data_IF_939571167062
#
_entry.id   IF_939571167062
#
_cell.length_a   1.000
_cell.length_b   1.000
_cell.length_c   1.000
_cell.angle_alpha   90.00
_cell.angle_beta   90.00
_cell.angle_gamma   90.00
#
_symmetry.space_group_name_H-M   'P 1'
#
loop_
_entity.id
_entity.type
_entity.pdbx_description
1 polymer ?
#
# COMPACT_ATOMS: atom_id res chain seq x y z
N UNK A 1 1.40 -4.28 -28.76
CA UNK A 1 2.87 -5.28 -28.54
C UNK A 1 1.94 -5.85 -27.41
N UNK A 2 2.34 -6.74 -27.30
CA UNK A 2 2.26 -7.87 -25.57
C UNK A 2 2.94 -6.90 -24.46
N UNK A 3 2.56 -6.20 -23.24
CA UNK A 3 3.67 -5.87 -22.89
C UNK A 3 4.69 -6.55 -22.58
N UNK A 4 5.99 -6.25 -22.10
CA UNK A 4 6.72 -6.88 -21.80
C UNK A 4 6.53 -7.67 -20.43
N UNK A 5 6.60 -9.08 -20.20
CA UNK A 5 6.44 -10.26 -19.33
C UNK A 5 7.40 -10.00 -18.25
N UNK A 6 7.02 -8.83 -17.15
CA UNK A 6 7.68 -8.83 -16.06
C UNK A 6 7.34 -9.48 -15.34
N UNK A 7 8.60 -10.02 -15.00
CA UNK A 7 8.51 -11.27 -13.51
C UNK A 7 7.62 -10.81 -12.63
N UNK A 8 6.58 -11.56 -12.01
CA UNK A 8 5.51 -11.23 -10.69
C UNK A 8 6.37 -10.61 -9.78
N UNK A 9 5.59 -8.95 -9.61
CA UNK A 9 6.32 -8.47 -8.50
C UNK A 9 6.05 -9.00 -7.32
N UNK A 10 6.83 -8.70 -6.54
CA UNK A 10 7.08 -8.77 -4.59
C UNK A 10 5.65 -8.81 -3.82
N UNK A 11 5.39 -9.67 -3.57
CA UNK A 11 4.03 -9.64 -2.75
C UNK A 11 4.23 -9.73 -1.08
N UNK A 12 3.22 -8.69 -0.48
CA UNK A 12 3.12 -9.63 0.87
C UNK A 12 2.04 -10.09 1.00
N UNK A 13 2.11 -11.46 1.73
CA UNK A 13 1.39 -12.08 1.87
C UNK A 13 0.51 -12.34 2.80
N UNK A 14 1.12 -11.63 3.89
CA UNK A 14 0.89 -11.61 5.35
C UNK A 14 1.85 -10.26 6.29
N UNK A 15 0.77 -9.85 7.58
CA UNK A 15 1.39 -8.72 8.04
C UNK A 15 0.95 -8.79 9.32
N UNK A 16 1.85 -8.89 10.19
CA UNK A 16 1.32 -8.65 11.50
C UNK A 16 2.31 -7.50 12.33
N UNK A 17 1.45 -6.89 13.37
CA UNK A 17 1.59 -5.30 13.60
C UNK A 17 1.47 -5.33 15.32
N UNK A 18 2.41 -5.11 15.86
CA UNK A 18 2.02 -5.37 17.22
C UNK A 18 2.61 -3.87 17.77
N UNK A 19 2.07 -3.25 19.13
CA UNK A 19 1.87 -2.02 20.10
C UNK A 19 1.85 -0.45 18.62
N UNK A 20 2.06 -0.48 17.88
CA UNK A 20 2.12 0.68 16.73
C UNK A 20 0.54 1.41 17.17
N UNK A 21 0.52 2.62 17.39
CA UNK A 21 -0.79 3.62 17.99
C UNK A 21 -1.70 2.58 18.18
N UNK A 22 -2.69 3.07 17.22
CA UNK A 22 -4.25 1.80 17.17
C UNK A 22 -4.05 0.30 17.45
N UNK A 23 -2.66 0.36 16.13
CA UNK A 23 -2.72 -1.19 16.03
C UNK A 23 -2.13 -2.03 17.29
N UNK A 24 -2.56 -2.55 18.10
CA UNK A 24 -2.09 -3.13 19.30
C UNK A 24 -1.63 -4.56 18.94
N UNK A 25 -2.19 -5.50 18.74
CA UNK A 25 -1.82 -6.57 17.91
C UNK A 25 -2.68 -7.10 16.68
N UNK A 26 -2.75 -7.07 15.80
CA UNK A 26 -3.36 -6.88 14.18
C UNK A 26 -2.42 -7.83 13.32
N UNK A 27 -3.39 -8.35 12.78
CA UNK A 27 -2.35 -9.45 11.94
C UNK A 27 -3.81 -9.88 10.21
N UNK A 28 -2.87 -9.27 9.24
CA UNK A 28 -3.42 -9.55 7.69
C UNK A 28 -2.75 -10.80 7.20
N UNK A 29 -3.68 -11.90 7.05
CA UNK A 29 -3.14 -12.70 6.35
C UNK A 29 -3.62 -13.12 5.11
N UNK A 30 -3.10 -14.33 3.93
CA UNK A 30 -3.26 -13.87 3.04
C UNK A 30 -3.96 -12.90 1.78
N UNK A 31 -3.24 -11.93 2.37
CA UNK A 31 -3.35 -10.59 1.24
C UNK A 31 -3.55 -10.74 -0.21
N UNK A 32 -4.59 -10.12 -0.30
CA UNK A 32 -4.65 -10.21 -2.22
C UNK A 32 -4.03 -9.41 -2.95
N UNK A 33 -3.57 -9.43 -3.80
CA UNK A 33 -2.87 -8.72 -4.86
C UNK A 33 -3.65 -7.29 -4.60
N UNK A 34 -5.23 -6.93 -4.60
CA UNK A 34 -5.82 -6.09 -4.61
C UNK A 34 -6.51 -6.30 -3.11
N UNK A 35 -5.82 -5.66 -1.91
CA UNK A 35 -6.35 -5.59 -0.71
C UNK A 35 -7.06 -4.19 -0.15
N UNK A 36 -8.56 -4.46 0.01
CA UNK A 36 -9.39 -3.18 0.34
C UNK A 36 -9.61 -3.01 2.05
N UNK A 37 -9.29 -2.31 2.63
CA UNK A 37 -9.34 -1.92 4.03
C UNK A 37 -10.59 -0.97 3.97
N UNK A 38 -11.77 -1.63 4.67
CA UNK A 38 -13.11 -1.02 5.34
C UNK A 38 -13.03 -1.09 6.66
N UNK A 39 -13.46 0.37 6.51
CA UNK A 39 -14.00 0.61 8.17
C UNK A 39 -14.43 2.22 8.47
N UNK A 40 -15.13 2.69 9.67
CA UNK A 40 -15.22 3.75 9.89
C UNK A 40 -13.96 4.92 9.98
N UNK A 41 -14.33 5.94 10.21
CA UNK A 41 -13.24 6.98 10.50
C UNK A 41 -12.58 7.06 12.32
N UNK A 42 -11.56 6.59 12.03
CA UNK A 42 -10.46 6.33 13.43
C UNK A 42 -10.62 4.96 13.49
N UNK A 43 -10.84 4.01 12.52
CA UNK A 43 -10.56 2.50 12.59
C UNK A 43 -9.34 2.06 12.61
N UNK A 44 -8.72 2.76 12.23
CA UNK A 44 -6.93 2.44 12.36
C UNK A 44 -6.39 2.30 10.51
N UNK A 45 -7.21 2.77 9.22
CA UNK A 45 -7.45 2.61 7.92
C UNK A 45 -5.76 3.08 7.87
N UNK A 46 -5.47 4.41 7.68
CA UNK A 46 -4.77 5.36 7.40
C UNK A 46 -2.96 5.03 8.59
N UNK A 47 -3.29 4.52 9.64
CA UNK A 47 -2.34 3.51 10.81
C UNK A 47 -1.82 2.64 9.80
N UNK A 48 -2.39 1.68 9.17
CA UNK A 48 -2.38 0.70 8.26
C UNK A 48 -0.80 1.34 7.12
N UNK A 49 -1.65 2.44 7.00
CA UNK A 49 -0.96 2.86 5.40
C UNK A 49 0.39 3.59 6.12
N UNK A 50 0.58 4.34 7.46
CA UNK A 50 1.85 4.77 8.25
C UNK A 50 2.98 3.70 8.63
N UNK A 51 2.63 2.35 8.94
CA UNK A 51 3.13 0.75 9.11
C UNK A 51 4.08 1.22 7.68
N UNK A 52 3.27 1.05 6.80
CA UNK A 52 4.49 0.80 5.53
C UNK A 52 5.10 2.67 5.20
N UNK A 53 4.91 3.60 5.25
CA UNK A 53 5.35 4.68 5.02
C UNK A 53 6.73 4.91 6.79
N UNK A 54 6.46 4.25 7.26
CA UNK A 54 7.55 4.23 8.61
C UNK A 54 8.54 3.32 8.27
N UNK A 55 8.49 1.73 7.49
CA UNK A 55 9.00 0.79 7.05
C UNK A 55 10.25 1.54 6.47
N UNK A 56 9.42 2.23 5.15
CA UNK A 56 9.97 2.57 3.98
C UNK A 56 10.89 3.78 4.49
N UNK A 57 10.39 4.86 5.05
CA UNK A 57 11.57 5.54 5.77
C UNK A 57 12.40 5.11 6.67
N UNK A 58 12.60 3.97 7.27
CA UNK A 58 13.05 3.76 8.63
C UNK A 58 14.73 3.03 7.64
N UNK A 59 14.23 2.53 6.39
CA UNK A 59 15.08 1.28 5.18
C UNK A 59 15.76 2.28 4.04
N UNK A 60 15.13 4.10 4.78
CA UNK A 60 16.25 4.58 3.36
C UNK A 60 16.89 5.62 4.03
N UNK A 61 15.99 6.05 5.01
CA UNK A 61 16.57 7.42 6.01
C UNK A 61 17.09 7.18 7.10
N UNK A 62 16.72 6.11 8.10
CA UNK A 62 17.02 5.69 8.80
C UNK A 62 15.86 5.49 10.17
N UNK A 63 16.26 4.26 11.03
CA UNK A 63 15.25 4.12 12.22
C UNK A 63 14.84 5.80 12.86
N UNK A 64 15.90 6.71 13.51
CA UNK A 64 15.83 7.69 14.18
C UNK A 64 14.97 8.73 13.48
N UNK A 65 15.34 8.95 12.27
CA UNK A 65 14.24 9.95 11.39
C UNK A 65 12.78 9.78 11.51
N UNK A 66 12.58 8.52 11.24
CA UNK A 66 11.17 8.20 10.72
C UNK A 66 10.75 8.23 12.70
N UNK A 67 11.41 8.29 13.38
CA UNK A 67 10.62 7.90 15.04
C UNK A 67 10.59 9.11 15.29
N UNK A 68 11.33 9.69 15.09
CA UNK A 68 11.71 11.92 15.34
C UNK A 68 9.86 12.54 14.91
N UNK A 69 10.23 12.03 13.47
CA UNK A 69 8.92 12.59 12.94
C UNK A 69 7.74 12.61 13.31
N UNK A 70 7.47 11.05 13.93
CA UNK A 70 6.00 10.68 14.28
C UNK A 70 5.92 11.07 15.91
N UNK A 71 6.94 11.92 16.85
CA UNK A 71 6.51 12.15 18.09
C UNK A 71 7.11 10.85 19.17
N UNK A 72 8.37 10.05 18.25
CA UNK A 72 8.75 9.19 18.80
C UNK A 72 8.06 7.62 19.66
N UNK A 73 7.77 7.22 20.54
CA UNK A 73 7.65 6.03 21.51
C UNK A 73 6.34 7.17 22.12
N UNK A 74 5.86 7.71 22.74
CA UNK A 74 5.12 8.42 23.31
C UNK A 74 3.94 8.21 22.47
N UNK A 75 4.17 8.31 21.26
CA UNK A 75 3.19 8.59 20.47
C UNK A 75 3.19 7.70 19.05
N UNK A 76 3.80 6.44 19.09
CA UNK A 76 4.10 5.66 18.27
C UNK A 76 3.53 4.09 19.02
N UNK A 77 3.91 4.16 20.09
CA UNK A 77 3.47 3.03 20.77
C UNK A 77 2.17 2.81 21.60
N UNK A 78 1.24 1.65 21.34
CA UNK A 78 0.10 1.98 21.69
C UNK A 78 -0.04 1.70 22.97
N UNK A 79 -1.05 2.99 23.31
CA UNK A 79 -1.53 3.42 24.71
C UNK A 79 -1.56 2.86 25.95
N UNK A 80 -0.96 2.17 26.62
CA UNK A 80 -1.28 1.66 27.98
C UNK A 80 -0.61 0.07 27.73
N UNK A 81 0.24 0.03 26.45
CA UNK A 81 0.83 -0.88 26.02
C UNK A 81 2.30 -0.98 26.52
N UNK A 82 2.96 -2.34 26.89
CA UNK A 82 4.28 -2.55 27.33
C UNK A 82 4.76 -3.41 26.28
N UNK A 83 6.31 -3.16 26.29
CA UNK A 83 7.10 -3.75 24.94
C UNK A 83 7.64 -3.21 24.31
N UNK A 84 8.14 -3.80 23.25
CA UNK A 84 8.31 -2.95 21.53
C UNK A 84 7.01 -3.28 20.96
N UNK A 85 7.66 -1.74 19.86
CA UNK A 85 6.74 -2.40 18.97
C UNK A 85 7.30 -3.40 17.72
N UNK A 86 6.24 -4.21 16.79
CA UNK A 86 6.50 -5.01 16.22
C UNK A 86 6.08 -5.21 14.92
N UNK A 87 6.73 -5.71 13.93
CA UNK A 87 6.88 -5.59 12.59
C UNK A 87 6.95 -7.28 11.96
N UNK A 88 5.48 -7.88 11.71
CA UNK A 88 6.25 -9.16 10.34
C UNK A 88 5.95 -9.22 9.26
N UNK A 89 6.55 -9.35 8.62
CA UNK A 89 5.98 -9.04 7.08
C UNK A 89 6.70 -10.58 6.46
N UNK A 90 5.28 -11.07 5.93
CA UNK A 90 5.83 -12.21 4.97
C UNK A 90 5.26 -12.27 3.45
N UNK A 91 6.22 -12.74 2.86
CA UNK A 91 6.06 -11.71 1.58
C UNK A 91 7.11 -12.71 0.42
N UNK A 92 6.84 -13.04 -0.62
CA UNK A 92 7.74 -13.63 -1.73
C UNK A 92 7.75 -12.70 -2.55
N UNK A 93 9.21 -12.30 -3.24
CA UNK A 93 10.15 -11.80 -4.56
C UNK A 93 8.87 -12.24 -5.54
N UNK A 94 9.14 -13.27 -6.05
CA UNK A 94 8.28 -14.11 -7.29
C UNK A 94 7.07 -14.74 -6.54
N UNK A 95 5.91 -15.21 -7.66
CA UNK A 95 4.90 -15.83 -7.44
C UNK A 95 5.06 -17.29 -6.95
N UNK A 96 6.27 -17.65 -6.91
CA UNK A 96 6.41 -19.23 -6.73
C UNK A 96 7.58 -19.22 -5.94
N UNK A 97 8.43 -18.29 -5.47
CA UNK A 97 9.54 -18.33 -4.31
C UNK A 97 9.24 -18.46 -2.91
N UNK A 98 10.01 -18.89 -2.12
CA UNK A 98 9.66 -19.36 -0.87
C UNK A 98 8.93 -18.40 -0.41
N UNK A 99 8.33 -18.26 0.65
CA UNK A 99 8.03 -16.96 1.60
C UNK A 99 9.29 -17.02 2.33
N UNK A 100 9.64 -15.86 2.35
CA UNK A 100 10.49 -14.73 3.65
C UNK A 100 9.65 -14.41 4.47
N UNK A 101 10.23 -14.31 5.57
CA UNK A 101 9.74 -13.34 6.90
C UNK A 101 10.89 -12.77 7.39
N UNK A 102 10.20 -11.48 6.95
CA UNK A 102 10.87 -10.33 7.96
C UNK A 102 10.21 -9.98 9.71
N UNK A 103 10.95 -9.56 10.21
CA UNK A 103 10.74 -9.24 11.62
C UNK A 103 11.77 -8.26 12.07
N UNK A 104 11.08 -7.04 12.50
CA UNK A 104 11.60 -5.92 12.82
C UNK A 104 10.61 -5.74 14.26
N UNK A 105 11.55 -5.38 15.64
CA UNK A 105 11.24 -5.15 16.87
C UNK A 105 12.10 -3.96 17.17
N UNK A 106 11.35 -2.87 17.23
CA UNK A 106 11.98 -1.62 17.76
C UNK A 106 11.35 -1.25 19.39
N UNK A 107 12.52 -1.01 20.28
CA UNK A 107 12.48 -0.46 21.47
C UNK A 107 13.21 1.30 21.67
N UNK A 108 12.89 1.63 22.90
CA UNK A 108 13.33 3.02 23.59
C UNK A 108 14.57 2.93 24.31
N UNK A 109 15.57 3.76 24.45
CA UNK A 109 15.65 3.88 25.66
C UNK A 109 16.22 5.47 25.64
N UNK A 110 16.80 5.88 27.17
CA UNK A 110 16.78 7.06 27.33
C UNK A 110 17.97 8.11 26.28
N UNK A 111 18.20 6.99 25.08
CA UNK A 111 19.14 7.72 24.53
C UNK A 111 18.53 7.90 22.48
N UNK A 112 17.47 6.81 22.82
CA UNK A 112 16.72 7.17 21.67
C UNK A 112 16.15 5.67 20.94
N UNK A 113 15.75 5.61 19.85
CA UNK A 113 15.30 4.15 19.14
C UNK A 113 16.35 2.82 19.45
N UNK A 114 15.99 2.12 19.63
CA UNK A 114 16.98 0.81 19.46
C UNK A 114 16.18 -0.15 19.16
N UNK A 115 17.19 -0.82 18.15
CA UNK A 115 16.66 -2.36 16.68
C UNK A 115 16.94 -3.55 18.26
N UNK A 116 15.71 -3.81 18.97
CA UNK A 116 15.62 -5.23 20.05
C UNK A 116 15.89 -6.11 19.00
N UNK A 117 15.42 -6.55 17.82
CA UNK A 117 15.79 -7.72 17.21
C UNK A 117 15.16 -7.50 15.74
N UNK A 118 16.16 -7.96 14.61
CA UNK A 118 15.92 -7.55 13.03
C UNK A 118 16.38 -8.94 12.81
N UNK A 119 15.71 -9.72 11.89
CA UNK A 119 15.61 -11.03 11.10
C UNK A 119 15.31 -11.40 9.93
N UNK A 120 15.58 -11.92 9.44
CA UNK A 120 15.21 -12.74 7.60
C UNK A 120 15.24 -13.79 7.95
N UNK A 121 14.54 -14.57 7.58
CA UNK A 121 13.81 -16.20 7.83
C UNK A 121 12.86 -16.47 6.42
N UNK A 122 13.84 -17.90 5.64
CA UNK A 122 12.85 -18.83 4.81
C UNK A 122 12.07 -19.93 5.09
N UNK A 123 11.81 -20.22 4.19
CA UNK A 123 11.16 -22.03 4.55
C UNK A 123 11.72 -22.35 3.43
N UNK A 124 12.40 -23.35 3.17
CA UNK A 124 12.72 -23.42 1.72
C UNK A 124 11.71 -25.65 1.65
N UNK A 125 10.69 -25.44 0.77
CA UNK A 125 9.71 -26.45 0.70
C UNK A 125 8.94 -26.59 2.15
N UNK A 126 7.51 -27.80 1.58
CA UNK A 126 6.89 -27.30 2.59
C UNK A 126 7.40 -28.08 4.25
N UNK A 127 8.18 -28.94 3.80
CA UNK A 127 9.12 -29.72 5.15
C UNK A 127 10.48 -29.12 5.80
N UNK A 128 11.05 -28.14 4.58
CA UNK A 128 11.48 -27.71 5.60
C UNK A 128 11.65 -27.16 6.74
N UNK A 129 12.65 -26.77 7.47
CA UNK A 129 12.70 -26.06 8.94
C UNK A 129 12.85 -24.51 8.52
N UNK A 130 12.65 -23.88 9.09
CA UNK A 130 12.40 -22.07 8.78
C UNK A 130 14.48 -21.99 9.47
N UNK A 131 15.00 -21.24 8.46
CA UNK A 131 16.25 -20.47 8.73
C UNK A 131 16.50 -19.13 8.07
N UNK A 132 16.89 -18.48 9.49
CA UNK A 132 17.74 -17.55 9.14
C UNK A 132 19.17 -17.18 8.63
N UNK A 133 18.56 -16.16 7.47
CA UNK A 133 19.73 -16.01 7.33
C UNK A 133 20.44 -14.47 7.33
N UNK A 134 19.78 -13.55 8.08
CA UNK A 134 20.28 -12.37 8.91
C UNK A 134 19.17 -12.48 10.37
N UNK A 135 20.30 -12.16 11.57
CA UNK A 135 19.58 -11.82 12.53
C UNK A 135 20.63 -10.87 13.54
N UNK A 136 19.75 -9.79 13.77
CA UNK A 136 20.62 -8.80 14.12
C UNK A 136 19.90 -8.24 15.66
N UNK A 137 20.73 -7.63 16.59
CA UNK A 137 20.08 -7.43 18.00
C UNK A 137 21.01 -6.09 18.24
N UNK A 138 20.25 -4.86 18.50
CA UNK A 138 21.07 -3.66 19.03
C UNK A 138 22.68 -3.54 18.27
N UNK A 139 22.57 -3.39 17.24
CA UNK A 139 23.24 -3.37 15.93
C UNK A 139 24.36 -4.34 15.81
N UNK A 140 24.26 -5.40 16.20
CA UNK A 140 25.52 -6.72 15.95
C UNK A 140 24.16 -8.09 15.78
N UNK A 141 25.09 -8.36 15.04
CA UNK A 141 24.84 -9.88 14.42
C UNK A 141 25.47 -10.82 13.27
N UNK A 142 24.80 -11.58 12.96
CA UNK A 142 25.25 -12.56 12.00
C UNK A 142 24.27 -11.94 10.39
N UNK A 143 25.10 -12.49 9.51
CA UNK A 143 24.22 -12.68 7.93
C UNK A 143 25.24 -13.44 7.15
N UNK A 144 24.50 -14.12 6.34
CA UNK A 144 24.52 -15.05 5.00
C UNK A 144 24.67 -14.59 4.10
N UNK A 145 25.82 -14.48 3.06
CA UNK A 145 25.81 -14.08 1.72
C UNK A 145 25.27 -14.94 0.88
N UNK A 146 24.98 -14.12 -0.19
CA UNK A 146 24.64 -14.74 -1.62
C UNK A 146 23.03 -15.05 -1.61
N UNK A 147 22.47 -15.44 -3.42
CA UNK A 147 21.37 -15.32 -3.61
C UNK A 147 20.49 -16.46 -2.67
N UNK A 148 21.20 -17.50 -2.31
CA UNK A 148 20.26 -18.77 -2.26
C UNK A 148 21.15 -19.28 -0.61
N UNK A 149 20.92 -18.12 0.42
CA UNK A 149 21.58 -18.64 1.65
C UNK A 149 20.80 -20.12 2.53
N UNK A 150 21.83 -20.82 2.85
CA UNK A 150 21.77 -21.93 3.25
C UNK A 150 21.97 -22.01 4.83
N UNK A 151 21.85 -23.52 5.34
CA UNK A 151 22.48 -23.54 6.75
C UNK A 151 23.98 -24.11 6.77
N UNK A 152 24.13 -24.42 5.80
CA UNK A 152 25.62 -25.10 5.41
C UNK A 152 26.73 -23.56 5.26
N UNK A 153 26.13 -22.41 4.87
CA UNK A 153 26.80 -21.90 4.09
C UNK A 153 27.54 -20.98 5.70
N UNK A 154 28.75 -20.21 5.30
CA UNK A 154 29.21 -19.58 6.05
C UNK A 154 28.33 -18.60 7.00
N UNK A 155 28.14 -17.99 8.40
CA UNK A 155 27.41 -16.66 8.93
C UNK A 155 28.99 -15.94 9.21
N UNK A 156 28.76 -14.64 8.70
CA UNK A 156 29.23 -13.36 8.63
C UNK A 156 28.80 -12.68 10.10
N UNK A 157 30.25 -12.47 11.19
CA UNK A 157 29.30 -11.91 12.22
C UNK A 157 29.62 -10.00 11.59
N UNK A 158 28.85 -9.30 11.77
CA UNK A 158 28.77 -7.81 11.54
C UNK A 158 28.55 -6.92 12.86
N UNK A 159 28.94 -6.01 12.80
CA UNK A 159 28.44 -5.07 13.91
C UNK A 159 28.32 -3.47 13.24
N UNK A 160 26.63 -2.97 13.67
CA UNK A 160 26.76 -1.65 12.57
C UNK A 160 26.92 -0.29 13.47
N UNK A 161 27.19 0.59 13.34
CA UNK A 161 27.53 1.96 13.71
C UNK A 161 26.95 2.41 14.72
N UNK A 162 25.60 1.65 15.12
CA UNK A 162 24.66 2.24 16.44
C UNK A 162 23.66 0.98 16.52
N UNK A 163 23.12 1.47 17.83
CA UNK A 163 22.20 0.15 18.22
C UNK A 163 20.67 0.53 17.93
N UNK A 164 20.79 1.59 16.91
CA UNK A 164 19.32 2.16 15.97
C UNK A 164 19.84 1.57 14.67
N UNK A 165 20.38 1.29 14.22
CA UNK A 165 20.81 1.00 13.18
C UNK A 165 20.23 -0.45 12.19
N UNK A 166 19.40 -0.34 11.36
CA UNK A 166 18.91 -1.33 10.44
C UNK A 166 19.60 -2.25 9.80
N UNK A 167 20.15 -3.78 9.96
CA UNK A 167 20.57 -4.41 9.25
C UNK A 167 20.13 -4.23 7.68
N UNK A 168 18.70 -4.45 7.57
CA UNK A 168 18.12 -4.28 5.91
C UNK A 168 18.75 -2.78 5.31
N UNK A 169 18.71 -1.91 6.43
CA UNK A 169 19.27 -0.18 6.06
C UNK A 169 20.75 -0.91 5.65
N UNK A 170 21.30 -1.42 6.13
CA UNK A 170 22.86 -1.09 5.97
C UNK A 170 23.55 -2.02 4.99
N UNK A 171 23.14 -3.10 5.43
CA UNK A 171 23.69 -4.27 4.65
C UNK A 171 23.20 -4.43 2.89
N UNK A 172 21.56 -4.24 3.14
CA UNK A 172 20.63 -3.77 1.52
C UNK A 172 21.35 -3.05 0.48
N UNK A 173 22.40 -2.20 1.06
CA UNK A 173 23.19 -1.80 -0.12
C UNK A 173 24.12 -2.10 -0.73
N UNK A 174 24.56 -3.40 0.00
CA UNK A 174 25.21 -4.13 -0.39
C UNK A 174 25.60 -4.99 -1.56
N UNK A 175 25.96 -4.98 -2.68
CA UNK A 175 25.90 -6.58 -3.67
C UNK A 175 25.83 -7.71 -2.67
N UNK A 176 26.70 -8.26 -2.14
CA UNK A 176 27.22 -9.16 -1.44
C UNK A 176 25.59 -9.62 -0.63
N UNK A 177 24.73 -8.86 -0.21
CA UNK A 177 23.29 -9.22 -0.09
C UNK A 177 22.29 -8.89 -0.62
N UNK A 178 22.21 -9.99 -1.93
CA UNK A 178 20.78 -9.56 -2.85
C UNK A 178 19.64 -9.46 -2.07
N UNK A 179 19.32 -10.96 -1.47
CA UNK A 179 17.72 -10.54 -0.66
C UNK A 179 17.53 -9.87 0.61
N UNK A 180 18.94 -9.49 1.00
CA UNK A 180 18.23 -8.24 1.84
C UNK A 180 18.28 -6.79 1.22
N UNK A 181 18.76 -6.85 -0.43
CA UNK A 181 18.68 -5.59 -0.96
C UNK A 181 17.23 -5.85 -1.79
N UNK A 182 17.16 -6.85 -2.04
CA UNK A 182 15.45 -7.11 -2.71
C UNK A 182 14.42 -6.74 -1.43
N UNK A 183 14.00 -7.19 -0.58
CA UNK A 183 13.45 -6.56 0.31
C UNK A 183 13.52 -4.73 1.29
N UNK A 184 14.58 -4.11 1.10
CA UNK A 184 15.18 -2.80 1.27
C UNK A 184 14.44 -2.42 -0.39
N UNK A 185 14.58 -2.44 -2.01
CA UNK A 185 14.46 -1.97 -2.65
C UNK A 185 12.68 -1.60 -2.35
N UNK A 186 12.13 -3.31 -2.24
CA UNK A 186 10.53 -3.83 -2.19
C UNK A 186 9.69 -2.61 -1.20
N UNK A 187 9.82 -2.43 -0.07
CA UNK A 187 10.16 -1.48 1.64
C UNK A 187 10.20 -0.14 0.72
N UNK A 188 11.36 0.57 0.51
CA UNK A 188 11.47 1.46 0.04
C UNK A 188 10.68 1.93 -1.40
N UNK A 189 10.26 1.43 -2.00
CA UNK A 189 9.28 1.62 -3.00
C UNK A 189 8.15 1.80 -2.87
N UNK A 190 7.52 1.78 -1.43
CA UNK A 190 6.52 2.14 -1.41
C UNK A 190 6.15 3.26 -1.76
N UNK A 191 4.61 3.45 -2.60
CA UNK A 191 4.00 4.40 -2.97
C UNK A 191 2.57 4.76 -2.47
N UNK A 192 2.08 5.77 -1.68
CA UNK A 192 0.92 6.06 -1.29
C UNK A 192 0.25 7.19 -2.10
N UNK A 193 -0.68 7.12 -2.90
CA UNK A 193 -1.83 8.14 -3.76
C UNK A 193 -2.73 8.47 -2.59
N UNK A 194 -2.64 10.01 -2.07
CA UNK A 194 -3.34 10.85 -1.59
C UNK A 194 -3.72 11.52 -2.13
N UNK A 195 -4.59 11.42 -3.80
CA UNK A 195 -5.07 12.95 -4.74
C UNK A 195 -5.96 13.43 -4.13
N UNK A 196 -5.78 14.75 -4.18
CA UNK A 196 -6.69 15.86 -4.09
C UNK A 196 -6.76 16.72 -5.66
N UNK A 197 -7.94 16.87 -6.05
CA UNK A 197 -8.48 17.79 -7.06
C UNK A 197 -7.49 19.29 -6.86
N UNK A 198 -7.27 20.18 -5.96
CA UNK A 198 -6.89 21.27 -5.59
C UNK A 198 -4.97 20.79 -5.59
N UNK A 199 -4.61 19.83 -5.63
CA UNK A 199 -3.15 19.58 -6.16
C UNK A 199 -3.13 19.15 -7.60
N UNK A 200 -3.83 18.44 -8.09
CA UNK A 200 -3.98 18.22 -9.41
C UNK A 200 -4.21 18.96 -10.28
N UNK A 201 -4.20 20.19 -9.70
CA UNK A 201 -4.61 21.55 -10.31
C UNK A 201 -3.32 22.77 -10.14
N UNK A 202 -2.06 22.29 -9.45
CA UNK A 202 -0.80 22.31 -9.63
C UNK A 202 -0.49 23.13 -10.78
N UNK A 203 0.69 24.08 -10.94
CA UNK A 203 1.06 24.44 -12.07
C UNK A 203 2.59 24.46 -11.89
N UNK A 204 3.11 23.22 -11.58
CA UNK A 204 4.91 22.95 -11.64
C UNK A 204 5.50 23.34 -12.30
N UNK A 205 7.00 23.81 -12.37
CA UNK A 205 7.89 23.95 -12.96
C UNK A 205 7.80 22.71 -14.29
N UNK A 206 8.58 23.04 -15.19
CA UNK A 206 8.49 21.76 -16.29
C UNK A 206 9.62 21.32 -16.20
N UNK A 207 9.93 19.95 -16.54
CA UNK A 207 10.84 19.00 -16.19
C UNK A 207 10.51 17.59 -15.91
N UNK A 208 11.06 16.50 -16.62
CA UNK A 208 10.60 15.55 -16.36
C UNK A 208 10.58 14.34 -15.23
N UNK A 209 9.11 14.21 -14.84
CA UNK A 209 8.74 13.24 -13.91
C UNK A 209 8.11 12.52 -14.32
N UNK A 210 9.11 11.00 -14.04
CA UNK A 210 8.48 9.62 -14.50
C UNK A 210 6.97 8.84 -13.88
N UNK A 211 6.96 9.55 -12.49
CA UNK A 211 5.81 8.86 -11.53
C UNK A 211 5.05 10.25 -10.86
N UNK A 212 3.94 9.96 -10.81
CA UNK A 212 3.23 10.72 -10.04
C UNK A 212 3.46 11.11 -8.70
N UNK A 213 3.17 12.21 -8.19
CA UNK A 213 3.25 12.61 -6.89
C UNK A 213 2.51 11.84 -5.48
N UNK A 214 2.41 11.64 -4.22
CA UNK A 214 1.37 11.23 -3.46
C UNK A 214 0.75 11.80 -3.79
N UNK A 215 0.37 13.71 -4.11
CA UNK A 215 -1.18 14.08 -3.91
C UNK A 215 -1.39 14.41 -5.50
N UNK A 216 -0.71 14.15 -6.66
CA UNK A 216 -0.43 14.55 -7.60
C UNK A 216 -0.35 16.39 -8.48
N UNK A 217 0.19 16.56 -7.54
CA UNK A 217 0.36 18.13 -8.03
C UNK A 217 1.65 18.69 -9.07
N UNK A 218 2.23 16.85 -9.62
CA UNK A 218 3.02 17.20 -10.14
C UNK A 218 2.24 16.54 -11.95
N UNK A 219 1.14 16.42 -11.92
CA UNK A 219 0.25 15.16 -13.24
C UNK A 219 0.64 16.14 -14.29
N UNK A 220 0.83 17.44 -14.56
CA UNK A 220 1.43 17.74 -16.05
C UNK A 220 2.21 17.23 -16.38
N UNK A 221 3.49 17.45 -15.46
CA UNK A 221 4.73 16.80 -15.63
C UNK A 221 5.14 15.49 -16.04
N UNK A 222 3.95 14.39 -15.61
CA UNK A 222 3.64 13.12 -15.74
C UNK A 222 3.10 13.05 -17.16
N UNK A 223 2.12 13.96 -17.40
CA UNK A 223 1.68 13.58 -18.92
C UNK A 223 2.56 14.21 -19.81
N UNK A 224 2.95 15.34 -19.89
CA UNK A 224 4.34 15.40 -20.78
C UNK A 224 5.36 14.36 -20.58
N UNK A 225 5.91 13.54 -19.71
CA UNK A 225 6.80 12.80 -19.95
C UNK A 225 5.97 11.19 -20.57
N UNK A 226 5.00 10.90 -20.08
CA UNK A 226 4.18 10.14 -20.95
C UNK A 226 3.76 10.29 -22.62
N UNK A 227 3.35 11.51 -22.75
CA UNK A 227 3.61 11.91 -24.25
C UNK A 227 4.77 11.75 -25.21
N UNK A 228 6.29 12.18 -24.42
CA UNK A 228 7.21 12.38 -24.80
C UNK A 228 8.15 10.69 -24.91
N UNK A 229 7.88 9.74 -23.96
CA UNK A 229 8.15 9.04 -23.88
C UNK A 229 7.22 7.41 -24.10
N UNK A 230 6.30 7.30 -23.79
CA UNK A 230 5.16 6.42 -23.97
C UNK A 230 4.15 6.96 -24.38
N UNK A 231 4.15 7.26 -25.34
CA UNK A 231 2.64 8.14 -26.54
C UNK A 231 1.51 7.09 -26.55
N UNK A 232 2.24 5.33 -26.76
CA UNK A 232 0.47 4.94 -27.09
C UNK A 232 0.17 4.45 -25.26
N UNK A 233 0.91 4.34 -24.60
CA UNK A 233 0.00 4.42 -23.08
C UNK A 233 -0.53 5.73 -22.49
N UNK A 234 -0.17 6.56 -23.22
CA UNK A 234 -0.99 7.86 -22.82
C UNK A 234 -2.00 7.88 -23.27
N UNK A 235 -2.32 7.54 -24.72
CA UNK A 235 -3.53 6.96 -25.57
C UNK A 235 -4.23 6.37 -24.85
N UNK A 236 -3.89 5.10 -24.42
CA UNK A 236 -4.77 3.95 -23.83
C UNK A 236 -5.64 4.62 -22.73
N UNK A 237 -4.63 5.34 -21.59
CA UNK A 237 -4.76 6.32 -20.19
C UNK A 237 -6.30 7.19 -20.74
N UNK A 238 -5.81 8.31 -22.28
CA UNK A 238 -6.76 9.18 -22.47
C UNK A 238 -8.23 8.24 -23.12
N UNK A 239 -7.72 6.99 -23.62
CA UNK A 239 -9.26 6.26 -23.96
C UNK A 239 -9.84 5.36 -22.71
N UNK A 240 -9.15 5.28 -21.83
CA UNK A 240 -10.03 4.76 -20.74
C UNK A 240 -10.46 6.11 -20.05
N UNK A 241 -10.10 7.43 -19.85
CA UNK A 241 -10.16 8.27 -19.61
C UNK A 241 -12.12 9.14 -20.46
N UNK A 242 -12.51 8.98 -21.65
CA UNK A 242 -13.08 9.22 -22.21
C UNK A 242 -14.38 8.50 -22.20
N UNK A 243 -14.66 7.32 -21.50
CA UNK A 243 -15.15 6.07 -21.51
C UNK A 243 -15.81 6.40 -20.63
N UNK A 244 -15.58 7.50 -19.51
CA UNK A 244 -15.76 7.78 -18.11
C UNK A 244 -16.20 9.14 -18.18
N UNK A 245 -15.37 10.08 -18.78
CA UNK A 245 -15.66 10.95 -19.11
C UNK A 245 -16.30 11.78 -19.95
N UNK A 246 -17.84 11.84 -20.33
CA UNK A 246 -18.25 11.66 -21.55
C UNK A 246 -17.73 13.68 -22.23
N UNK A 247 -17.52 13.57 -23.49
CA UNK A 247 -16.89 14.56 -24.28
C UNK A 247 -15.40 15.07 -24.40
N UNK A 248 -15.17 14.42 -23.04
CA UNK A 248 -13.66 14.31 -23.07
C UNK A 248 -12.75 13.94 -24.61
N UNK A 249 -12.27 15.61 -25.39
CA UNK A 249 -11.24 14.71 -25.86
C UNK A 249 -9.81 14.65 -26.40
N UNK A 250 -8.99 15.37 -25.70
CA UNK A 250 -7.60 15.76 -25.45
C UNK A 250 -7.08 15.80 -23.83
N UNK A 251 -6.04 15.78 -23.71
CA UNK A 251 -5.09 16.38 -22.84
C UNK A 251 -4.14 16.27 -22.99
N UNK A 252 -3.30 17.82 -22.70
CA UNK A 252 -2.09 18.38 -23.00
C UNK A 252 -1.54 19.06 -21.70
N UNK A 253 -0.34 19.13 -22.00
CA UNK A 253 0.63 19.69 -21.46
C UNK A 253 1.37 20.69 -22.22
N UNK A 254 1.24 22.13 -21.25
CA UNK A 254 2.12 23.57 -22.02
C UNK A 254 2.92 23.59 -21.60
N UNK A 255 4.32 24.51 -22.26
CA UNK A 255 5.06 25.37 -21.14
C UNK A 255 5.13 26.22 -21.07
N UNK A 256 4.76 26.94 -20.23
CA UNK A 256 4.45 28.66 -20.13
C UNK A 256 5.94 29.20 -20.45
N UNK A 257 5.56 30.47 -20.86
CA UNK A 257 6.91 31.47 -21.13
C UNK A 257 7.60 31.67 -20.14
N UNK A 258 7.11 31.52 -18.54
CA UNK A 258 8.00 31.94 -17.06
C UNK A 258 8.96 30.47 -16.75
N UNK A 259 8.31 29.12 -17.58
CA UNK A 259 9.04 27.95 -17.36
C UNK A 259 7.96 26.72 -16.79
N UNK A 260 7.15 27.17 -16.55
CA UNK A 260 6.05 26.79 -15.73
C UNK A 260 5.20 25.93 -16.88
N UNK A 261 4.17 24.77 -16.18
CA UNK A 261 3.85 23.57 -16.95
C UNK A 261 2.16 23.58 -17.20
N UNK A 262 1.59 24.14 -17.40
CA UNK A 262 0.07 24.11 -17.61
C UNK A 262 -0.72 22.81 -17.92
N UNK A 263 -1.62 22.30 -17.52
CA UNK A 263 -2.49 20.95 -17.96
C UNK A 263 -3.71 21.30 -18.64
N UNK A 264 -4.11 21.15 -20.06
CA UNK A 264 -4.83 21.70 -21.17
C UNK A 264 -6.02 20.16 -20.94
N UNK A 265 -7.07 20.48 -20.71
CA UNK A 265 -8.43 19.95 -20.96
C UNK A 265 -9.13 20.00 -22.16
N UNK A 266 -9.56 19.30 -23.38
CA UNK A 266 -9.72 19.77 -24.77
C UNK A 266 -11.71 18.67 -24.14
N UNK A 267 -12.42 19.22 -24.57
CA UNK A 267 -14.07 18.51 -24.93
C UNK A 267 -14.20 18.74 -26.05
N UNK A 268 -14.82 17.56 -26.81
CA UNK A 268 -14.85 17.62 -28.19
C UNK A 268 -15.96 18.33 -28.66
N UNK A 269 -17.14 19.20 -27.97
CA UNK A 269 -17.68 20.46 -29.07
C UNK A 269 -17.23 21.41 -29.33
N UNK A 270 -15.98 21.84 -28.26
CA UNK A 270 -15.47 23.01 -28.13
C UNK A 270 -13.63 23.01 -29.08
N UNK A 271 -13.72 23.95 -29.37
CA UNK A 271 -12.63 24.55 -30.28
C UNK A 271 -10.98 24.48 -29.33
N UNK A 272 -11.71 25.37 -28.07
CA UNK A 272 -10.57 25.62 -27.70
C UNK A 272 -10.31 24.63 -26.41
N UNK A 273 -9.44 24.33 -25.44
CA UNK A 273 -9.31 23.44 -24.27
C UNK A 273 -8.93 24.96 -23.09
N UNK A 274 -9.80 23.88 -22.19
CA UNK A 274 -9.82 25.01 -20.57
C UNK A 274 -8.46 24.32 -20.49
N UNK A 275 -8.09 25.53 -19.19
CA UNK A 275 -7.17 25.18 -18.02
C UNK A 275 -7.69 24.07 -16.93
N UNK A 276 -6.84 22.96 -16.36
CA UNK A 276 -7.02 21.86 -15.60
C UNK A 276 -7.83 22.89 -14.24
N UNK A 277 -7.43 23.80 -14.32
CA UNK A 277 -7.94 24.78 -12.87
C UNK A 277 -8.97 25.21 -13.47
N UNK A 278 -9.82 24.83 -14.17
CA UNK A 278 -11.43 25.07 -14.66
C UNK A 278 -12.03 23.99 -14.68
N UNK A 279 -11.52 22.60 -14.83
CA UNK A 279 -11.83 21.27 -15.06
C UNK A 279 -12.56 21.10 -13.53
N UNK A 280 -13.54 19.87 -14.08
CA UNK A 280 -13.92 19.61 -12.83
C UNK A 280 -13.07 18.82 -11.63
N UNK A 281 -13.38 18.21 -10.51
CA UNK A 281 -12.72 17.76 -9.85
C UNK A 281 -12.72 16.34 -9.76
N UNK A 282 -13.92 15.36 -10.29
CA UNK A 282 -13.96 13.93 -10.64
C UNK A 282 -12.83 14.04 -11.83
N UNK A 283 -12.99 14.68 -12.97
CA UNK A 283 -12.70 14.22 -14.30
C UNK A 283 -11.02 14.39 -14.09
N UNK A 284 -10.27 15.39 -13.37
CA UNK A 284 -8.87 15.65 -12.79
C UNK A 284 -8.53 14.37 -12.01
N UNK A 285 -9.13 13.91 -10.85
CA UNK A 285 -8.93 12.96 -10.07
C UNK A 285 -8.93 11.46 -10.73
N UNK A 286 -10.36 11.56 -11.38
CA UNK A 286 -10.21 10.10 -12.09
C UNK A 286 -8.79 9.95 -13.32
N UNK A 287 -8.37 11.20 -14.08
CA UNK A 287 -7.06 11.46 -15.08
C UNK A 287 -6.21 10.77 -14.06
N UNK A 288 -6.10 11.63 -12.45
CA UNK A 288 -4.95 11.04 -11.86
C UNK A 288 -4.68 9.79 -11.30
N UNK A 289 -5.45 9.27 -11.39
CA UNK A 289 -5.75 7.64 -10.86
C UNK A 289 -5.51 6.76 -12.03
N UNK A 290 -5.91 6.80 -13.49
CA UNK A 290 -5.40 6.69 -14.23
C UNK A 290 -4.03 6.34 -14.36
N UNK A 291 -3.48 7.46 -14.69
CA UNK A 291 -1.98 7.74 -14.64
C UNK A 291 -0.99 7.24 -13.92
N UNK A 292 -1.51 6.96 -12.44
CA UNK A 292 -1.34 6.14 -11.14
C UNK A 292 -0.93 4.61 -11.32
N UNK A 293 -1.93 4.28 -11.98
CA UNK A 293 -2.57 2.85 -12.42
C UNK A 293 -1.69 2.36 -13.16
N UNK A 294 -1.79 3.38 -14.43
CA UNK A 294 -0.88 2.84 -15.52
C UNK A 294 0.45 3.29 -15.76
N UNK A 295 0.98 3.66 -14.61
CA UNK A 295 3.15 4.05 -14.66
C UNK A 295 3.31 2.97 -15.05
N UNK A 296 4.28 3.15 -16.67
CA UNK A 296 5.03 2.51 -16.92
C UNK A 296 6.07 1.35 -15.87
N UNK A 297 6.64 2.05 -14.87
CA UNK A 297 7.51 1.39 -14.00
C UNK A 297 6.44 1.65 -12.75
N UNK A 298 5.80 0.46 -13.07
CA UNK A 298 4.82 0.89 -11.17
C UNK A 298 5.77 0.52 -10.18
N UNK A 299 5.56 0.99 -8.90
CA UNK A 299 5.74 0.67 -7.68
C UNK A 299 4.90 -1.12 -7.34
N UNK A 300 6.21 -1.60 -7.11
CA UNK A 300 5.56 -3.07 -6.63
C UNK A 300 4.30 -2.88 -5.23
N UNK A 301 4.22 -2.18 -4.41
CA UNK A 301 3.38 -1.94 -3.81
C UNK A 301 2.77 -0.19 -3.28
N UNK A 302 1.41 -0.35 -3.58
CA UNK A 302 0.89 0.88 -3.79
C UNK A 302 -0.13 1.00 -2.98
N UNK A 303 -0.35 2.07 -1.89
CA UNK A 303 -1.39 2.70 -1.29
C UNK A 303 -2.60 3.59 -2.26
N UNK A 304 -3.89 2.98 -1.63
CA UNK A 304 -4.60 4.75 -2.28
C UNK A 304 -5.61 4.73 -1.32
N UNK A 305 -5.45 6.25 -0.92
CA UNK A 305 -6.15 6.37 0.29
C UNK A 305 -7.71 7.15 -0.59
N UNK A 306 -8.93 6.40 0.15
CA UNK A 306 -10.51 7.11 0.25
C UNK A 306 -10.48 7.47 -1.27
N UNK A 307 -10.28 7.02 -2.70
CA UNK A 307 -10.30 7.03 -3.93
C UNK A 307 -12.11 7.82 -3.93
N UNK A 308 -12.75 7.58 -3.57
CA UNK A 308 -14.14 7.58 -3.50
C UNK A 308 -14.35 9.52 -3.82
N UNK A 309 -13.92 10.05 -2.53
CA UNK A 309 -13.95 11.44 -2.56
C UNK A 309 -13.82 12.25 -3.92
N UNK A 310 -14.68 12.72 -4.38
CA UNK A 310 -15.07 13.80 -5.58
C UNK A 310 -15.54 13.03 -6.54
N UNK A 311 -15.65 11.50 -6.38
CA UNK A 311 -15.67 10.79 -7.79
C UNK A 311 -17.84 10.84 -7.86
N UNK A 312 -18.13 10.68 -9.05
CA UNK A 312 -19.65 10.19 -8.99
C UNK A 312 -19.54 8.41 -8.32
N UNK A 313 -20.51 8.15 -7.90
CA UNK A 313 -20.96 6.83 -7.57
C UNK A 313 -21.22 5.25 -8.56
N UNK A 314 -21.31 6.34 -9.73
CA UNK A 314 -21.07 5.25 -10.60
C UNK A 314 -19.31 4.48 -11.32
N UNK A 315 -18.93 5.58 -11.29
CA UNK A 315 -17.40 5.53 -11.24
C UNK A 315 -16.51 4.95 -10.14
N UNK A 316 -17.28 4.41 -9.08
CA UNK A 316 -16.40 3.94 -8.57
C UNK A 316 -16.68 2.44 -8.97
N UNK A 317 -17.69 1.98 -9.17
CA UNK A 317 -17.20 0.57 -9.84
C UNK A 317 -16.36 0.43 -10.60
N UNK A 318 -16.11 1.05 -11.70
CA UNK A 318 -14.99 0.90 -12.73
C UNK A 318 -13.70 1.40 -12.20
N UNK A 319 -13.83 2.20 -11.30
CA UNK A 319 -12.31 2.77 -10.66
C UNK A 319 -11.84 1.56 -9.71
N UNK A 320 -12.79 0.58 -9.44
CA UNK A 320 -12.03 -0.63 -8.59
C UNK A 320 -11.83 -1.66 -9.23
N UNK A 321 -12.81 -1.55 -10.68
CA UNK A 321 -11.83 -2.66 -11.83
C UNK A 321 -10.50 -2.56 -12.33
N UNK A 322 -10.43 -1.36 -12.95
CA UNK A 322 -9.46 -0.39 -12.95
C UNK A 322 -7.72 -0.86 -12.08
N UNK A 323 -8.16 -0.56 -10.36
CA UNK A 323 -7.76 -0.81 -9.53
C UNK A 323 -7.40 -2.59 -9.47
N UNK A 324 -7.95 -3.35 -9.72
CA UNK A 324 -7.95 -4.73 -9.64
C UNK A 324 -6.77 -5.54 -10.99
N UNK A 325 -6.84 -4.61 -11.98
CA UNK A 325 -6.57 -4.72 -13.29
C UNK A 325 -5.18 -4.09 -12.77
N UNK A 326 -4.84 -3.10 -12.79
CA UNK A 326 -3.20 -2.15 -11.95
C UNK A 326 -2.79 -3.97 -10.77
N UNK A 327 -3.34 -4.74 -10.03
CA UNK A 327 -3.40 -4.98 -9.25
C UNK A 327 -2.16 -6.32 -9.86
N UNK A 328 -1.85 -6.72 -10.96
CA UNK A 328 -1.80 -7.68 -11.95
C UNK A 328 -0.07 -7.28 -11.77
N UNK A 329 -0.03 -6.10 -11.82
CA UNK A 329 1.81 -5.53 -11.78
C UNK A 329 2.01 -4.88 -10.80
N UNK A 330 1.33 -4.89 -9.61
CA UNK A 330 1.64 -4.03 -8.35
C UNK A 330 0.43 -4.07 -7.06
N UNK A 331 1.44 -4.47 -5.74
CA UNK A 331 0.52 -5.06 -5.06
C UNK A 331 -0.63 -3.41 -4.71
N UNK A 332 -1.99 -3.99 -4.34
CA UNK A 332 -2.27 -2.42 -4.12
C UNK A 332 -3.29 -2.78 -2.70
N UNK A 333 -3.05 -1.65 -1.85
CA UNK A 333 -3.78 -1.53 -0.71
C UNK A 333 -4.61 -0.44 -0.64
N UNK A 334 -5.85 -0.28 -0.69
CA UNK A 334 -6.60 0.83 -0.78
C UNK A 334 -7.69 0.67 0.23
N UNK A 335 -7.57 1.92 0.91
CA UNK A 335 -8.71 2.55 2.29
C UNK A 335 -9.97 3.05 1.27
N UNK A 336 -11.36 2.30 2.12
CA UNK A 336 -12.54 3.10 1.60
C UNK A 336 -13.42 2.96 2.66
N UNK A 337 -14.54 3.67 2.51
CA UNK A 337 -15.89 3.34 3.43
C UNK A 337 -16.93 3.96 2.48
N UNK A 338 -16.87 3.66 0.77
CA UNK A 338 -17.81 3.56 -0.17
C UNK A 338 -18.26 2.28 -0.36
N UNK A 339 -19.71 2.41 0.28
CA UNK A 339 -20.53 0.86 -0.85
C UNK A 339 -20.28 0.54 -1.86
N UNK A 340 -20.54 1.76 -2.79
CA UNK A 340 -20.29 1.81 -4.01
C UNK A 340 -18.97 1.30 -5.02
N UNK A 341 -17.72 1.57 -4.12
CA UNK A 341 -16.52 0.88 -4.30
C UNK A 341 -16.80 -0.40 -3.82
N UNK A 342 -17.00 -0.76 -2.90
CA UNK A 342 -17.22 -2.02 -2.24
C UNK A 342 -18.05 -3.35 -2.77
N UNK A 343 -18.91 -2.61 -4.05
CA UNK A 343 -20.15 -3.51 -4.99
C UNK A 343 -19.04 -3.97 -6.29
N UNK A 344 -18.09 -3.80 -6.23
CA UNK A 344 -17.24 -4.50 -7.22
C UNK A 344 -16.19 -5.41 -6.54
N UNK A 345 -16.21 -5.14 -5.54
CA UNK A 345 -15.41 -5.92 -5.23
C UNK A 345 -15.62 -7.75 -4.59
N UNK A 346 -14.52 -8.22 -4.12
CA UNK A 346 -14.76 -9.79 -4.08
C UNK A 346 -14.69 -9.61 -2.60
N UNK A 347 -15.42 -10.65 -1.25
CA UNK A 347 -15.25 -11.02 0.09
C UNK A 347 -13.34 -11.20 0.53
N UNK A 348 -13.25 -11.75 -0.74
CA UNK A 348 -11.57 -12.22 0.14
C UNK A 348 -10.70 -11.19 -0.61
N UNK A 349 -10.91 -10.09 -0.69
CA UNK A 349 -10.25 -8.77 -1.02
C UNK A 349 -10.34 -7.75 0.15
N UNK A 350 -11.19 -8.13 0.78
CA UNK A 350 -12.15 -7.00 2.03
C UNK A 350 -11.53 -7.27 3.19
N UNK A 351 -10.79 -6.29 4.05
CA UNK A 351 -10.67 -6.55 5.34
C UNK A 351 -11.28 -5.50 6.04
N UNK A 352 -12.05 -5.71 7.28
CA UNK A 352 -12.80 -4.59 8.03
C UNK A 352 -12.01 -4.04 9.12
N UNK A 353 -11.61 -3.23 9.16
CA UNK A 353 -11.57 -2.80 10.31
C UNK A 353 -12.33 -2.06 11.35
N UNK A 354 -12.32 -2.64 13.05
CA UNK A 354 -13.03 -1.37 14.36
C UNK A 354 -12.24 -1.62 14.99
N UNK A 355 -12.39 -0.66 15.69
CA UNK A 355 -11.81 -0.21 17.48
C UNK A 355 -13.02 -1.18 17.96
N UNK A 356 -12.06 -2.06 19.15
CA UNK A 356 -12.58 -2.74 20.18
C UNK A 356 -12.82 -1.73 21.28
N UNK A 357 -13.37 -2.09 22.47
CA UNK A 357 -13.81 -1.49 23.85
C UNK A 357 -12.71 -0.41 24.50
N UNK A 358 -11.83 -1.10 24.15
CA UNK A 358 -9.97 0.03 24.64
C UNK A 358 -9.99 0.93 23.45
N UNK A 359 -10.45 0.45 22.16
CA UNK A 359 -10.42 1.95 21.40
C UNK A 359 -8.63 1.51 20.27
N UNK A 360 -8.36 -0.49 20.52
CA UNK A 360 -7.74 -0.61 19.64
C UNK A 360 -8.18 -0.99 18.63
N UNK A 361 -7.46 -1.49 17.17
CA UNK A 361 -7.84 -1.95 15.72
C UNK A 361 -8.35 -3.35 16.05
N UNK A 362 -9.25 -3.66 15.69
CA UNK A 362 -9.25 -5.36 15.34
C UNK A 362 -9.58 -5.36 13.51
N UNK A 363 -8.99 -6.61 12.85
CA UNK A 363 -9.49 -6.49 11.20
C UNK A 363 -9.84 -7.56 11.77
N UNK A 364 -10.85 -7.78 10.58
CA UNK A 364 -11.61 -9.38 9.87
C UNK A 364 -11.69 -8.92 8.94
N UNK A 365 -11.59 -10.17 8.21
CA UNK A 365 -11.56 -10.84 6.62
C UNK A 365 -13.24 -10.53 6.20
N UNK A 366 -13.86 -9.79 5.35
CA UNK A 366 -15.06 -9.71 5.24
C UNK A 366 -15.76 -11.51 4.58
N UNK A 367 -14.69 -12.86 3.70
CA UNK A 367 -14.52 -13.42 3.67
C UNK A 367 -15.02 -14.64 4.49
N UNK A 368 -14.55 -14.33 5.74
CA UNK A 368 -14.54 -15.14 7.26
C UNK A 368 -15.91 -14.57 8.47
N UNK A 369 -16.57 -13.60 7.77
CA UNK A 369 -17.66 -13.46 8.43
C UNK A 369 -18.82 -13.44 8.13
N UNK A 370 -19.31 -14.17 9.23
CA UNK A 370 -20.62 -15.14 8.98
C UNK A 370 -22.28 -14.61 8.61
N UNK A 371 -22.61 -15.49 7.59
CA UNK A 371 -23.17 -14.91 6.81
C UNK A 371 -23.16 -14.00 5.46
N UNK A 372 -22.29 -13.21 5.49
CA UNK A 372 -21.71 -12.84 4.11
C UNK A 372 -21.23 -13.50 3.12
N UNK A 373 -20.30 -14.49 3.41
CA UNK A 373 -20.64 -15.79 1.94
C UNK A 373 -21.51 -16.20 1.66
N UNK A 374 -22.81 -16.72 2.32
CA UNK A 374 -24.20 -17.01 2.22
C UNK A 374 -24.39 -16.20 1.28
N UNK A 375 -24.99 -14.98 1.77
CA UNK A 375 -25.28 -13.77 0.87
C UNK A 375 -24.85 -13.58 -0.29
N UNK A 376 -23.39 -13.18 -0.30
CA UNK A 376 -22.92 -13.54 -1.74
C UNK A 376 -22.94 -14.03 -2.63
N UNK A 377 -23.29 -15.33 -1.86
CA UNK A 377 -23.14 -17.01 -3.30
C UNK A 377 -24.94 -16.98 -3.96
N UNK A 378 -25.79 -15.71 -3.06
CA UNK A 378 -27.30 -15.25 -3.45
C UNK A 378 -27.33 -14.04 -4.27
N UNK A 379 -26.48 -13.62 -4.52
CA UNK A 379 -26.19 -12.16 -5.44
C UNK A 379 -26.29 -11.25 -4.72
N UNK A 380 -26.24 -10.95 -3.37
CA UNK A 380 -25.82 -9.83 -2.86
C UNK A 380 -25.00 -9.04 -3.12
N UNK A 381 -24.79 -7.57 -3.35
CA UNK A 381 -23.23 -7.18 -3.04
C UNK A 381 -22.85 -6.70 -1.92
N UNK A 382 -21.58 -6.83 -2.02
CA UNK A 382 -20.83 -6.00 -0.50
C UNK A 382 -21.22 -4.93 0.08
N UNK A 383 -21.07 -3.85 -0.73
CA UNK A 383 -21.84 -2.56 -0.45
C UNK A 383 -23.37 -2.57 0.04
N UNK A 384 -24.17 -3.10 -0.21
CA UNK A 384 -25.33 -3.61 0.29
C UNK A 384 -25.17 -3.71 1.60
N UNK A 385 -25.00 -4.91 1.87
CA UNK A 385 -24.38 -5.86 2.92
C UNK A 385 -23.90 -4.69 4.13
N UNK A 386 -22.63 -4.32 3.81
CA UNK A 386 -22.42 -3.03 4.47
C UNK A 386 -22.97 -2.03 4.82
N UNK A 387 -23.91 -1.50 3.97
CA UNK A 387 -24.94 -0.12 4.21
C UNK A 387 -26.37 -0.94 5.14
N UNK A 388 -26.54 -2.37 5.20
CA UNK A 388 -27.57 -3.22 6.19
C UNK A 388 -27.12 -3.74 7.35
N UNK A 389 -25.99 -3.37 7.62
CA UNK A 389 -25.23 -4.07 8.95
C UNK A 389 -24.83 -5.01 8.90
N UNK A 390 -25.27 -5.89 7.71
CA UNK A 390 -24.73 -7.72 7.87
C UNK A 390 -23.13 -7.92 8.34
N UNK A 391 -22.20 -6.95 8.58
CA UNK A 391 -20.54 -7.47 8.49
C UNK A 391 -20.58 -7.37 10.25
N UNK A 392 -21.85 -6.71 11.12
CA UNK A 392 -21.82 -6.87 12.53
C UNK A 392 -20.66 -5.95 13.50
N UNK A 393 -20.35 -4.89 12.20
CA UNK A 393 -18.88 -4.41 12.75
C UNK A 393 -18.64 -3.08 11.94
N UNK A 394 -18.14 -1.99 11.98
CA UNK A 394 -17.70 -1.01 11.85
C UNK A 394 -18.99 0.09 11.31
N UNK A 395 -20.27 -0.41 12.23
CA UNK A 395 -21.21 0.79 12.02
C UNK A 395 -20.99 1.93 12.57
N UNK A 396 -20.66 3.22 12.38
CA UNK A 396 -20.66 4.31 12.71
C UNK A 396 -21.86 4.38 13.70
N UNK A 397 -23.04 4.18 13.59
CA UNK A 397 -24.25 4.38 14.27
C UNK A 397 -24.74 3.56 15.28
N UNK A 398 -23.78 2.21 15.18
CA UNK A 398 -24.01 1.16 16.21
C UNK A 398 -22.43 0.76 16.71
N UNK A 399 -21.51 1.73 17.44
CA UNK A 399 -20.49 1.20 17.48
C UNK A 399 -20.28 -0.25 18.58
N UNK A 400 -21.15 -0.81 19.47
CA UNK A 400 -21.12 -1.68 20.03
C UNK A 400 -21.45 -3.02 19.52
N UNK A 401 -21.81 -3.39 18.29
CA UNK A 401 -22.08 -4.30 17.95
C UNK A 401 -20.54 -5.23 17.16
N UNK A 402 -20.55 -6.16 18.34
CA UNK A 402 -19.74 -7.17 17.99
C UNK A 402 -19.62 -7.91 16.55
N UNK A 403 -18.74 -8.58 16.37
CA UNK A 403 -18.52 -9.15 15.28
C UNK A 403 -19.19 -10.15 15.26
N UNK A 404 -20.04 -11.17 14.60
CA UNK A 404 -21.02 -12.51 14.74
C UNK A 404 -19.23 -13.03 14.86
N UNK A 405 -18.58 -14.48 16.01
CA UNK A 405 -17.22 -14.89 16.06
C UNK A 405 -17.40 -15.07 14.76
N UNK A 406 -15.82 -15.41 13.68
CA UNK A 406 -15.84 -16.26 12.62
C UNK A 406 -15.87 -17.78 13.20
N UNK A 407 -17.01 -18.35 12.80
CA UNK A 407 -16.62 -19.98 12.58
C UNK A 407 -15.21 -20.10 12.91
N UNK A 408 -14.88 -21.14 13.75
CA UNK A 408 -13.58 -21.67 14.04
C UNK A 408 -14.11 -23.05 12.92
N UNK A 409 -13.29 -23.04 12.20
CA UNK A 409 -13.38 -24.49 11.13
C UNK A 409 -12.89 -25.58 11.63
N UNK A 410 -14.06 -26.28 12.04
CA UNK A 410 -13.19 -27.31 12.70
C UNK A 410 -12.01 -28.24 12.09
N UNK A 411 -11.07 -28.54 13.00
CA UNK A 411 -10.07 -29.30 12.14
C UNK A 411 -10.66 -30.45 11.09
N UNK A 412 -10.24 -30.34 10.01
CA UNK A 412 -10.05 -31.09 8.69
C UNK A 412 -8.73 -32.46 9.04
N UNK A 413 -9.38 -33.60 9.68
CA UNK A 413 -8.33 -34.22 9.72
C UNK A 413 -7.54 -35.09 8.80
#
# INVERSE_FOLDING_TARGET
MPMPTFASPPRIEALKIRNYRALRDVSFTNLRPMTVLLGPNGSGKSTVFDVFAFLSESFSSGLRKAWDRRGRFKELRSRGAEGPIEFELRYRERRNDPIITYHLSVDETPRGPVVAAEWLQWRRGASGKPFRFLDFREGRGEVITGDAPDAQDRRVKEELDSQEALAVNALGQLAKHPRVAALRRFITGWSLSYLTADHTRAVPEAGPQEHLSQTGDNLANVIQFLREQHEDLLKEILDKLRQRVPRMDRVDADVMGDGRLLLLLKDAPFDKPILAKWASDGTLKMLAYLVALYDPAPPALMGLEEPENHLHPKLLYELAEECREASAHSQLIVTTHSPFFLNALRQEEVWVLNRDARGYTEAFRAAELMGIPEHMGAGAKLGQLWMEGFFGVGDPTSPDLRPLKPRKDGHAR
#
